data_IF_651319627555
#
_entry.id   IF_651319627555
#
_cell.length_a   1.000
_cell.length_b   1.000
_cell.length_c   1.000
_cell.angle_alpha   90.00
_cell.angle_beta   90.00
_cell.angle_gamma   90.00
#
_symmetry.space_group_name_H-M   'P 1'
#
loop_
_entity.id
_entity.type
_entity.pdbx_description
1 polymer ?
#
# COMPACT_ATOMS: atom_id res chain seq x y z
N UNK A 1 -15.37 59.08 -20.20
CA UNK A 1 -13.61 58.61 -19.51
C UNK A 1 -13.03 58.39 -18.40
N UNK A 2 -13.71 58.05 -17.04
CA UNK A 2 -13.56 57.38 -15.82
C UNK A 2 -13.36 55.53 -15.92
N UNK A 3 -14.29 55.37 -17.00
CA UNK A 3 -14.36 53.62 -17.28
C UNK A 3 -13.09 53.36 -17.80
N UNK A 4 -12.60 53.83 -18.62
CA UNK A 4 -10.98 53.56 -18.75
C UNK A 4 -10.02 53.52 -17.95
N UNK A 5 -9.99 54.63 -16.99
CA UNK A 5 -8.90 54.74 -15.92
C UNK A 5 -9.45 53.65 -14.99
N UNK A 6 -10.08 53.35 -14.34
CA UNK A 6 -10.37 52.39 -13.50
C UNK A 6 -10.01 50.81 -13.85
N UNK A 7 -10.02 50.63 -15.53
CA UNK A 7 -9.82 49.39 -15.61
C UNK A 7 -8.67 49.36 -15.97
N UNK A 8 -8.19 50.19 -16.09
CA UNK A 8 -6.35 50.77 -16.64
C UNK A 8 -5.69 49.50 -15.19
N UNK A 9 -6.08 50.76 -14.10
CA UNK A 9 -5.58 50.58 -12.79
C UNK A 9 -5.99 49.17 -11.95
N UNK A 10 -7.17 48.74 -12.44
CA UNK A 10 -7.64 47.20 -11.80
C UNK A 10 -6.92 46.39 -12.76
N UNK A 11 -5.86 46.22 -13.70
CA UNK A 11 -5.21 45.69 -14.65
C UNK A 11 -3.88 45.28 -14.14
N UNK A 12 -3.56 46.62 -13.87
CA UNK A 12 -1.94 47.06 -12.64
C UNK A 12 -2.14 46.21 -12.10
N UNK A 13 -3.49 46.49 -10.99
CA UNK A 13 -2.88 46.03 -9.62
C UNK A 13 -3.03 43.99 -9.99
N UNK A 14 -3.94 43.94 -10.70
CA UNK A 14 -4.27 42.40 -11.14
C UNK A 14 -2.69 41.86 -11.41
N UNK A 15 -1.71 42.28 -12.23
CA UNK A 15 -0.57 42.05 -13.22
C UNK A 15 0.48 42.27 -11.63
N UNK A 16 0.39 42.95 -10.84
CA UNK A 16 1.08 43.47 -9.41
C UNK A 16 1.29 42.10 -9.02
N UNK A 17 0.12 41.82 -8.65
CA UNK A 17 -0.40 40.62 -7.81
C UNK A 17 -0.02 39.39 -8.22
N UNK A 18 -0.73 39.15 -9.33
CA UNK A 18 0.21 37.52 -10.63
C UNK A 18 1.47 37.72 -9.87
N UNK A 19 2.61 39.06 -10.08
CA UNK A 19 3.88 38.68 -10.24
C UNK A 19 4.44 38.87 -8.60
N UNK A 20 3.92 39.19 -7.64
CA UNK A 20 4.37 38.87 -6.25
C UNK A 20 4.35 37.53 -5.83
N UNK A 21 2.71 37.19 -6.70
CA UNK A 21 2.53 35.77 -6.37
C UNK A 21 3.44 35.09 -6.97
N UNK A 22 3.80 35.14 -8.14
CA UNK A 22 4.91 34.33 -8.51
C UNK A 22 6.36 34.68 -8.10
N UNK A 23 6.69 35.08 -7.43
CA UNK A 23 7.56 35.41 -6.81
C UNK A 23 7.93 34.80 -5.60
N UNK A 24 6.78 35.01 -4.84
CA UNK A 24 6.76 34.36 -3.67
C UNK A 24 6.71 32.91 -3.86
N UNK A 25 6.35 32.42 -4.68
CA UNK A 25 6.39 31.14 -5.16
C UNK A 25 7.53 30.04 -5.24
N UNK A 26 8.14 30.82 -6.48
CA UNK A 26 9.35 30.77 -6.92
C UNK A 26 10.26 30.49 -5.45
N UNK A 27 10.30 31.48 -4.21
CA UNK A 27 10.99 31.49 -3.25
C UNK A 27 10.88 30.58 -2.75
N UNK A 28 9.49 30.06 -2.56
CA UNK A 28 8.57 28.80 -1.58
C UNK A 28 9.88 27.85 -2.07
N UNK A 29 9.43 27.37 -3.45
CA UNK A 29 9.83 26.29 -4.15
C UNK A 29 11.78 26.47 -4.30
N UNK A 30 12.10 27.45 -3.76
CA UNK A 30 13.85 27.29 -3.49
C UNK A 30 14.26 27.40 -2.38
N UNK A 31 13.19 27.57 -1.71
CA UNK A 31 13.27 26.96 0.27
C UNK A 31 13.06 25.89 0.23
N UNK A 32 12.10 25.43 -0.15
CA UNK A 32 11.73 23.70 -0.03
C UNK A 32 12.85 22.80 -0.88
N UNK A 33 13.54 23.27 -2.31
CA UNK A 33 14.44 22.53 -3.09
C UNK A 33 15.99 22.08 -1.83
N UNK A 34 16.01 23.43 -0.88
CA UNK A 34 17.21 23.58 -0.66
C UNK A 34 17.09 22.79 1.24
N UNK A 35 15.88 22.71 1.40
CA UNK A 35 15.61 21.74 2.50
C UNK A 35 15.67 20.46 2.38
N UNK A 36 14.56 19.95 1.72
CA UNK A 36 14.50 18.54 1.10
C UNK A 36 16.02 17.78 1.15
N UNK A 37 16.73 18.11 1.17
CA UNK A 37 18.07 17.01 1.79
C UNK A 37 18.04 17.01 3.02
N UNK A 38 17.86 17.54 3.72
CA UNK A 38 17.94 17.76 4.81
C UNK A 38 16.67 17.11 5.79
N UNK A 39 15.92 16.49 5.16
CA UNK A 39 14.53 15.83 5.32
C UNK A 39 15.16 14.24 6.57
N UNK A 40 16.06 14.16 6.47
CA UNK A 40 16.90 12.90 7.32
C UNK A 40 16.78 13.76 8.76
N UNK A 41 16.71 14.53 9.06
CA UNK A 41 16.83 16.07 10.21
C UNK A 41 15.79 15.69 10.99
N UNK A 42 14.29 15.54 10.22
CA UNK A 42 12.83 15.79 10.53
C UNK A 42 11.93 14.43 10.84
N UNK A 43 13.16 13.28 11.13
CA UNK A 43 12.91 11.75 11.27
C UNK A 43 11.67 11.84 12.44
N UNK A 44 11.81 12.50 13.34
CA UNK A 44 11.14 12.02 14.71
C UNK A 44 10.05 12.94 14.32
N UNK A 45 9.66 13.96 13.67
CA UNK A 45 8.39 14.84 14.18
C UNK A 45 7.64 13.82 12.54
N UNK A 46 8.12 13.06 11.57
CA UNK A 46 7.31 12.29 10.75
C UNK A 46 6.70 10.96 11.67
N UNK A 47 8.07 10.42 12.38
CA UNK A 47 7.37 9.25 13.13
C UNK A 47 5.87 9.91 14.09
N UNK A 48 6.24 10.82 14.96
CA UNK A 48 5.46 11.65 15.66
C UNK A 48 4.07 11.90 15.16
N UNK A 49 3.92 12.43 13.65
CA UNK A 49 2.44 12.67 13.11
C UNK A 49 2.26 11.54 12.73
N UNK A 50 2.64 10.39 12.25
CA UNK A 50 1.63 8.98 11.68
C UNK A 50 1.40 8.24 13.24
N UNK A 51 2.22 8.71 14.78
CA UNK A 51 2.18 8.20 15.69
C UNK A 51 0.53 8.66 15.99
N UNK A 52 0.18 9.88 15.63
CA UNK A 52 -0.83 11.19 16.16
C UNK A 52 -1.92 10.45 15.33
N UNK A 53 -1.76 10.09 13.48
CA UNK A 53 -2.60 9.84 12.72
C UNK A 53 -2.97 9.05 12.58
N UNK A 54 -2.18 7.64 12.60
CA UNK A 54 -2.28 6.17 12.58
C UNK A 54 -2.16 5.54 13.74
N UNK A 55 -2.60 6.06 14.98
CA UNK A 55 -2.17 5.42 16.27
C UNK A 55 -1.14 4.66 16.73
N UNK A 56 -0.03 4.26 15.43
CA UNK A 56 1.04 3.72 15.61
C UNK A 56 2.40 4.02 15.68
N UNK A 57 2.86 3.27 16.50
CA UNK A 57 4.27 3.47 16.85
C UNK A 57 5.90 2.78 16.16
N UNK A 58 6.03 3.39 15.00
CA UNK A 58 6.76 2.96 14.16
C UNK A 58 8.12 3.69 13.86
N UNK A 59 9.51 3.31 13.73
CA UNK A 59 10.70 4.10 13.69
C UNK A 59 10.85 3.66 12.20
N UNK A 60 11.71 4.66 11.82
CA UNK A 60 11.92 4.61 10.71
C UNK A 60 13.86 4.57 9.85
N UNK A 61 14.23 4.06 9.59
CA UNK A 61 15.93 3.91 9.54
C UNK A 61 16.45 5.20 8.45
N UNK A 62 15.52 5.44 7.70
CA UNK A 62 16.00 7.05 7.41
C UNK A 62 15.10 7.32 6.26
N UNK A 63 15.50 8.73 6.05
CA UNK A 63 14.27 9.32 5.26
C UNK A 63 15.47 10.25 4.68
N UNK A 64 15.18 10.19 2.97
CA UNK A 64 15.52 11.20 1.93
C UNK A 64 14.40 11.49 0.95
N UNK A 65 14.52 12.93 0.79
CA UNK A 65 13.59 13.79 0.57
C UNK A 65 14.56 14.98 -1.20
N UNK A 66 14.11 14.86 -2.20
CA UNK A 66 14.88 15.05 -3.21
C UNK A 66 13.67 15.50 -4.22
N UNK A 67 14.41 16.53 -5.12
CA UNK A 67 12.92 17.07 -6.57
C UNK A 67 13.24 16.09 -7.92
N UNK A 68 12.53 15.56 -7.77
CA UNK A 68 12.56 14.63 -9.35
C UNK A 68 10.66 14.99 -10.09
N UNK A 69 11.79 15.06 -11.54
CA UNK A 69 11.27 15.90 -12.40
C UNK A 69 9.89 16.73 -12.07
N UNK A 70 8.57 16.48 -11.90
CA UNK A 70 7.44 17.81 -11.62
C UNK A 70 7.21 18.57 -10.23
N UNK A 71 7.75 17.15 -9.33
CA UNK A 71 7.58 17.26 -8.00
C UNK A 71 8.90 16.84 -6.67
N UNK A 72 8.74 17.72 -5.44
CA UNK A 72 9.13 16.63 -4.51
C UNK A 72 8.98 14.96 -4.73
N UNK A 73 9.89 14.23 -4.26
CA UNK A 73 10.13 13.19 -3.79
C UNK A 73 10.39 12.72 -2.62
N UNK A 74 9.74 11.82 -1.41
CA UNK A 74 10.15 11.29 -0.24
C UNK A 74 10.08 9.92 -0.18
N UNK A 75 11.41 9.31 0.15
CA UNK A 75 11.86 7.93 0.46
C UNK A 75 11.97 7.70 1.58
N UNK A 76 11.20 6.57 2.70
CA UNK A 76 11.07 6.37 3.77
C UNK A 76 12.01 4.95 3.81
N UNK A 77 12.85 4.77 4.30
CA UNK A 77 13.74 3.41 4.60
C UNK A 77 14.03 2.92 5.92
N UNK A 78 13.46 1.39 5.59
CA UNK A 78 13.58 0.88 6.90
C UNK A 78 12.54 0.96 8.09
N UNK A 79 11.40 0.97 7.73
CA UNK A 79 10.64 0.94 8.88
C UNK A 79 10.00 -0.25 9.03
N UNK A 80 9.68 0.14 10.48
CA UNK A 80 9.69 -1.06 11.53
C UNK A 80 8.88 -0.61 12.36
N UNK A 81 7.83 -1.46 13.74
CA UNK A 81 6.92 -1.00 14.62
C UNK A 81 7.21 -1.67 15.59
N UNK A 82 7.27 -1.20 16.74
CA UNK A 82 8.21 -1.29 17.95
C UNK A 82 7.52 -2.84 18.52
N UNK A 83 6.50 -3.14 18.75
CA UNK A 83 5.46 -4.07 19.10
C UNK A 83 5.37 -5.23 18.39
N UNK A 84 6.08 -5.53 17.48
CA UNK A 84 6.04 -6.31 16.45
C UNK A 84 6.12 -8.02 16.98
N UNK A 85 6.50 -8.02 18.34
CA UNK A 85 6.60 -9.15 19.08
C UNK A 85 5.50 -10.24 20.16
N UNK A 86 4.24 -8.85 19.73
CA UNK A 86 3.47 -9.58 20.80
C UNK A 86 1.82 -9.64 19.80
N UNK A 87 2.35 -8.49 19.16
CA UNK A 87 0.87 -8.45 17.80
C UNK A 87 1.14 -9.71 16.82
N UNK A 88 -0.47 -10.04 16.76
CA UNK A 88 -0.64 -11.00 15.81
C UNK A 88 -0.62 -10.81 14.57
N UNK A 89 0.04 -9.80 13.92
CA UNK A 89 0.71 -9.46 12.44
C UNK A 89 2.08 -8.62 13.00
N UNK A 90 3.78 -8.93 12.81
CA UNK A 90 4.47 -8.27 12.35
C UNK A 90 4.73 -7.99 10.83
N UNK A 91 4.66 -6.86 10.58
CA UNK A 91 5.00 -5.74 9.75
C UNK A 91 6.14 -5.31 9.55
N UNK A 92 6.75 -4.96 8.54
CA UNK A 92 8.14 -4.51 7.93
C UNK A 92 7.94 -3.95 6.54
N UNK A 93 8.54 -2.77 6.31
CA UNK A 93 8.66 -2.08 4.83
C UNK A 93 10.12 -1.73 4.54
N UNK A 94 10.70 -2.56 3.60
CA UNK A 94 11.59 -2.25 3.13
C UNK A 94 12.18 -0.60 2.39
N UNK A 95 10.71 0.12 2.37
CA UNK A 95 10.86 0.85 1.56
C UNK A 95 9.94 1.42 0.97
N UNK A 96 8.97 2.88 1.36
CA UNK A 96 8.21 3.23 0.74
C UNK A 96 8.79 4.92 0.22
N UNK A 97 8.26 5.06 -1.13
CA UNK A 97 8.51 6.19 -1.62
C UNK A 97 7.06 6.78 -2.65
N UNK A 98 7.46 7.82 -2.49
CA UNK A 98 5.87 8.70 -2.56
C UNK A 98 6.81 10.27 -3.39
N UNK A 99 6.30 10.60 -4.82
CA UNK A 99 6.23 11.40 -5.23
C UNK A 99 5.04 12.41 -6.22
N UNK A 100 4.96 13.56 -5.35
CA UNK A 100 4.08 14.07 -5.77
C UNK A 100 3.93 15.18 -6.49
N UNK A 101 2.94 15.39 -7.41
CA UNK A 101 2.10 16.44 -8.59
C UNK A 101 1.76 17.43 -8.33
N UNK A 102 2.67 18.24 -8.45
CA UNK A 102 2.03 19.80 -7.08
C UNK A 102 1.33 19.98 -8.32
N UNK A 103 1.19 19.93 -9.89
CA UNK A 103 0.34 20.75 -10.42
C UNK A 103 -1.20 19.86 -10.77
N UNK A 104 -1.06 18.81 -10.44
CA UNK A 104 -2.19 18.12 -10.36
C UNK A 104 -2.85 18.57 -8.91
N UNK A 105 -1.95 18.49 -7.74
CA UNK A 105 -2.12 19.29 -6.86
C UNK A 105 -2.90 20.32 -6.75
N UNK A 106 -2.33 21.17 -7.08
CA UNK A 106 -2.82 22.50 -7.52
C UNK A 106 -4.45 22.70 -8.06
N UNK A 107 -4.07 22.14 -9.32
CA UNK A 107 -5.16 21.91 -10.12
C UNK A 107 -6.45 21.33 -9.76
N UNK A 108 -6.52 20.20 -9.00
CA UNK A 108 -7.40 19.89 -8.13
C UNK A 108 -7.65 20.16 -6.79
N UNK A 109 -7.08 20.51 -5.89
CA UNK A 109 -7.12 21.15 -4.40
C UNK A 109 -7.27 19.90 -3.49
N UNK A 110 -6.59 18.61 -4.24
CA UNK A 110 -6.29 17.23 -3.25
C UNK A 110 -4.95 16.50 -3.86
N UNK A 111 -4.34 16.67 -2.70
CA UNK A 111 -2.60 16.01 -2.82
C UNK A 111 -2.75 14.69 -4.16
N UNK A 112 -2.40 14.67 -4.94
CA UNK A 112 -2.25 13.69 -5.76
C UNK A 112 -0.40 13.24 -5.75
N UNK A 113 -0.51 11.85 -5.69
CA UNK A 113 1.28 11.48 -6.21
C UNK A 113 0.67 11.24 -7.67
N UNK A 114 2.59 11.06 -8.07
CA UNK A 114 2.21 10.62 -9.46
C UNK A 114 2.76 9.48 -9.57
N UNK A 115 3.57 8.97 -8.43
CA UNK A 115 4.01 7.61 -7.81
C UNK A 115 3.65 7.30 -6.38
N UNK A 116 3.47 6.34 -6.01
CA UNK A 116 3.56 5.92 -4.90
C UNK A 116 4.00 4.41 -4.51
N UNK A 117 5.07 3.89 -4.57
CA UNK A 117 5.46 2.36 -3.78
C UNK A 117 5.83 1.83 -2.74
N UNK A 118 5.56 0.93 -2.55
CA UNK A 118 5.84 -0.17 -1.19
C UNK A 118 6.81 -0.87 -1.71
N UNK A 119 7.98 -1.01 -1.01
CA UNK A 119 8.87 -2.25 -1.76
C UNK A 119 9.03 -2.88 -0.95
N UNK A 120 9.22 -4.17 -0.60
CA UNK A 120 9.57 -5.02 0.51
C UNK A 120 8.40 -5.00 1.54
N UNK A 121 7.12 -5.28 1.76
CA UNK A 121 6.12 -5.10 2.23
C UNK A 121 6.41 -6.89 2.98
N UNK A 122 6.85 -6.81 4.09
CA UNK A 122 6.51 -8.09 4.76
C UNK A 122 5.86 -8.46 6.03
N UNK A 123 4.50 -8.62 6.20
CA UNK A 123 4.04 -9.24 7.04
C UNK A 123 4.28 -10.95 7.15
N UNK A 124 4.53 -10.86 8.36
CA UNK A 124 3.95 -12.22 9.17
C UNK A 124 2.68 -12.32 10.05
N UNK A 125 1.86 -13.08 9.72
CA UNK A 125 0.60 -13.38 10.10
C UNK A 125 0.23 -14.44 11.07
N UNK A 126 -0.28 -14.49 12.19
CA UNK A 126 -0.36 -15.98 13.26
C UNK A 126 -1.82 -15.97 12.96
N UNK A 127 -2.30 -17.29 12.17
CA UNK A 127 -3.95 -17.35 12.06
C UNK A 127 -4.68 -17.35 13.19
N UNK A 128 -4.18 -18.78 14.09
CA UNK A 128 -4.52 -18.58 15.13
C UNK A 128 -4.91 -17.82 16.07
N UNK A 129 -3.66 -16.63 16.26
CA UNK A 129 -3.98 -15.47 17.32
C UNK A 129 -5.02 -14.63 16.74
N UNK A 130 -5.09 -14.45 15.52
CA UNK A 130 -5.99 -13.56 14.84
C UNK A 130 -7.76 -14.42 15.05
N UNK A 131 -7.77 -15.75 15.25
CA UNK A 131 -9.13 -16.49 15.27
C UNK A 131 -9.38 -16.28 16.71
N UNK A 132 -8.58 -16.82 17.82
CA UNK A 132 -8.71 -16.46 19.01
C UNK A 132 -9.23 -15.56 19.92
N UNK A 133 -8.84 -14.30 19.00
CA UNK A 133 -9.28 -13.39 19.68
C UNK A 133 -10.92 -12.54 19.42
N UNK A 134 -11.54 -13.75 20.30
CA UNK A 134 -13.02 -13.52 21.10
C UNK A 134 -13.50 -12.58 21.69
N UNK A 135 -13.49 -11.65 20.77
CA UNK A 135 -14.74 -10.58 21.07
C UNK A 135 -14.13 -9.31 20.20
N UNK A 136 -14.56 -9.19 18.79
CA UNK A 136 -15.21 -8.17 18.41
C UNK A 136 -14.18 -6.87 17.65
N UNK A 137 -12.74 -6.74 18.43
CA UNK A 137 -11.85 -5.93 17.68
C UNK A 137 -10.58 -6.68 17.79
N UNK A 138 -10.41 -7.52 16.91
CA UNK A 138 -8.64 -7.98 16.53
C UNK A 138 -7.71 -6.12 16.49
N UNK A 139 -7.05 -5.67 17.97
CA UNK A 139 -6.87 -4.68 18.15
C UNK A 139 -5.31 -4.90 17.84
N UNK A 140 -4.31 -4.59 16.65
CA UNK A 140 -3.09 -4.77 16.81
C UNK A 140 -2.72 -3.18 16.28
N UNK A 141 -1.44 -2.75 16.79
CA UNK A 141 -1.10 -1.52 16.26
C UNK A 141 -1.38 -1.03 14.65
N UNK A 142 -0.63 -1.79 13.93
CA UNK A 142 -0.67 -1.43 12.46
C UNK A 142 -2.68 -1.04 11.74
N UNK A 143 -3.42 -1.85 12.30
CA UNK A 143 -4.52 -1.79 12.15
C UNK A 143 -4.61 -0.33 11.21
N UNK A 144 -4.97 0.51 11.88
CA UNK A 144 -5.38 1.66 11.62
C UNK A 144 -4.23 2.37 10.16
N UNK A 145 -3.30 1.95 10.20
CA UNK A 145 -2.11 2.04 8.96
C UNK A 145 -2.97 1.25 7.69
N UNK A 146 -3.02 0.09 8.18
CA UNK A 146 -3.27 -1.00 7.25
C UNK A 146 -4.83 -0.26 6.67
N UNK A 147 -5.97 -0.40 7.26
CA UNK A 147 -6.74 0.02 6.51
C UNK A 147 -6.59 1.76 6.45
N UNK A 148 -5.95 2.66 6.57
CA UNK A 148 -5.57 4.00 6.24
C UNK A 148 -5.04 4.03 4.55
N UNK A 149 -4.28 2.77 4.68
CA UNK A 149 -3.15 2.75 3.13
C UNK A 149 -4.55 1.97 2.62
N UNK A 150 -5.16 0.65 2.45
CA UNK A 150 -5.76 -0.24 1.83
C UNK A 150 -7.25 0.12 1.64
N UNK A 151 -7.69 0.54 2.64
CA UNK A 151 -9.61 1.25 2.75
C UNK A 151 -9.45 2.53 2.99
N UNK A 152 -9.09 3.78 2.84
CA UNK A 152 -8.78 4.52 2.62
C UNK A 152 -9.73 5.54 1.32
N UNK A 153 -9.99 6.32 1.59
CA UNK A 153 -10.92 7.58 0.79
C UNK A 153 -10.00 7.62 -0.37
N UNK A 154 -8.90 7.97 -0.94
CA UNK A 154 -8.64 8.14 -2.27
C UNK A 154 -6.97 7.45 -1.80
N UNK A 155 -6.31 6.95 -3.03
CA UNK A 155 -5.22 6.16 -2.88
C UNK A 155 -4.71 5.37 -4.32
N UNK A 156 -3.62 5.66 -4.78
CA UNK A 156 -2.85 4.95 -5.63
C UNK A 156 -1.58 4.51 -5.69
N UNK A 157 -1.50 2.99 -5.61
CA UNK A 157 -0.37 2.39 -5.09
C UNK A 157 0.39 1.37 -5.81
N UNK A 158 1.18 0.85 -5.73
CA UNK A 158 2.25 0.10 -6.07
C UNK A 158 2.64 -0.92 -4.60
N UNK A 159 2.59 -2.15 -4.99
CA UNK A 159 3.21 -3.20 -3.64
C UNK A 159 3.91 -3.97 -4.71
N UNK A 160 5.71 -4.21 -4.21
CA UNK A 160 6.98 -4.48 -5.09
C UNK A 160 7.68 -5.43 -4.40
N UNK A 161 8.03 -6.67 -4.63
CA UNK A 161 9.31 -7.01 -3.56
C UNK A 161 8.89 -7.72 -2.54
N UNK A 162 7.46 -7.89 -2.57
CA UNK A 162 6.53 -8.22 -0.96
C UNK A 162 6.19 -9.53 -0.31
N UNK A 163 5.78 -9.76 0.68
CA UNK A 163 5.83 -11.41 1.19
C UNK A 163 5.10 -11.10 2.38
N UNK A 164 3.73 -12.42 2.01
CA UNK A 164 2.99 -12.65 3.52
C UNK A 164 3.33 -13.77 3.63
N UNK A 165 3.73 -13.93 5.36
CA UNK A 165 3.90 -15.50 5.94
C UNK A 165 2.75 -15.49 6.86
N UNK A 166 1.97 -16.71 6.61
CA UNK A 166 0.98 -17.40 7.74
C UNK A 166 1.17 -17.93 8.43
N UNK A 167 1.54 -18.48 9.25
CA UNK A 167 1.42 -19.16 10.39
C UNK A 167 0.15 -20.16 10.52
N UNK A 168 -0.07 -21.33 10.38
CA UNK A 168 -1.02 -21.67 10.79
C UNK A 168 -1.30 -22.80 11.70
N UNK A 169 -2.15 -22.88 12.09
CA UNK A 169 -2.72 -24.02 13.52
C UNK A 169 -1.93 -25.51 13.23
N UNK A 170 -1.55 -25.65 12.58
CA UNK A 170 -0.85 -26.99 11.77
C UNK A 170 0.99 -26.65 12.32
N UNK A 171 1.13 -25.69 12.69
CA UNK A 171 2.71 -24.89 13.10
C UNK A 171 3.64 -24.67 11.76
N UNK A 172 2.48 -24.85 10.13
CA UNK A 172 3.31 -24.95 9.10
C UNK A 172 3.59 -23.33 8.86
N UNK A 173 4.68 -22.85 8.04
CA UNK A 173 4.45 -21.36 7.80
C UNK A 173 4.42 -21.89 5.95
N UNK A 174 3.44 -20.61 5.87
CA UNK A 174 2.78 -20.28 4.20
C UNK A 174 3.38 -19.43 3.80
N UNK A 175 3.95 -19.16 2.87
CA UNK A 175 4.92 -17.77 2.41
C UNK A 175 3.97 -17.67 1.06
N UNK A 176 3.46 -16.13 0.74
CA UNK A 176 2.93 -15.89 -0.88
C UNK A 176 4.07 -15.06 -0.87
N UNK A 177 4.26 -15.07 -1.94
CA UNK A 177 5.33 -13.68 -2.21
C UNK A 177 4.32 -13.00 -3.26
N UNK A 178 3.98 -11.67 -3.35
CA UNK A 178 3.70 -10.36 -3.82
C UNK A 178 4.59 -9.96 -5.07
N UNK A 179 4.39 -10.19 -6.39
CA UNK A 179 5.40 -9.74 -7.02
C UNK A 179 5.20 -8.39 -7.59
N UNK A 180 4.04 -7.89 -7.99
CA UNK A 180 3.90 -6.35 -8.93
C UNK A 180 2.34 -6.41 -8.87
N UNK A 181 1.64 -5.89 -7.07
CA UNK A 181 0.40 -5.31 -6.72
C UNK A 181 0.32 -3.97 -7.08
N UNK A 182 -0.85 -3.63 -7.71
CA UNK A 182 -1.25 -2.43 -7.54
C UNK A 182 -2.93 -2.37 -6.87
N UNK A 183 -3.25 -1.41 -6.30
CA UNK A 183 -3.79 -1.05 -5.83
C UNK A 183 -4.48 0.39 -5.84
N UNK A 184 -5.46 0.65 -5.57
CA UNK A 184 -6.26 1.82 -6.30
C UNK A 184 -7.59 1.70 -5.07
N UNK A 185 -7.47 2.89 -4.65
CA UNK A 185 -9.03 3.51 -3.61
C UNK A 185 -9.64 4.48 -4.09
N UNK A 186 -10.80 4.68 -4.54
CA UNK A 186 -11.66 5.33 -4.99
C UNK A 186 -12.67 5.36 -3.41
N UNK A 187 -13.71 6.45 -3.36
CA UNK A 187 -14.79 6.86 -2.45
C UNK A 187 -15.55 5.64 -2.66
N UNK A 188 -16.12 4.82 -1.44
CA UNK A 188 -16.24 3.68 -0.88
C UNK A 188 -15.92 2.41 -1.79
N UNK A 189 -15.04 2.10 -2.59
CA UNK A 189 -14.10 1.04 -3.51
C UNK A 189 -13.11 1.05 -3.24
N UNK A 190 -12.09 0.24 -3.52
CA UNK A 190 -11.14 -0.54 -3.24
C UNK A 190 -10.91 -1.85 -4.21
N UNK A 191 -10.18 -1.23 -5.54
CA UNK A 191 -9.82 -2.58 -6.08
C UNK A 191 -8.03 -2.60 -5.91
N UNK A 192 -8.01 -3.96 -5.83
CA UNK A 192 -6.31 -4.10 -6.27
C UNK A 192 -6.60 -5.32 -6.84
N UNK A 193 -5.42 -5.22 -7.90
CA UNK A 193 -4.84 -7.03 -8.87
C UNK A 193 -3.30 -6.75 -8.60
N UNK A 194 -2.93 -7.91 -9.24
CA UNK A 194 -1.37 -8.53 -9.57
C UNK A 194 -1.23 -9.92 -9.64
N UNK A 195 0.07 -10.09 -9.32
CA UNK A 195 0.62 -11.30 -9.57
C UNK A 195 1.47 -11.82 -8.44
N UNK A 196 1.08 -13.52 -8.24
CA UNK A 196 1.32 -13.99 -7.08
C UNK A 196 2.45 -15.30 -6.98
N UNK A 197 3.26 -14.98 -6.30
CA UNK A 197 3.97 -16.26 -6.50
C UNK A 197 4.22 -17.76 -5.26
N UNK A 198 3.41 -18.63 -5.16
CA UNK A 198 4.12 -19.07 -3.86
C UNK A 198 5.13 -20.42 -3.96
N UNK A 199 6.26 -20.57 -2.61
CA UNK A 199 7.37 -20.95 -2.92
C UNK A 199 7.37 -22.46 -3.29
N UNK A 200 7.70 -23.31 -4.17
CA UNK A 200 7.51 -24.57 -4.12
C UNK A 200 6.78 -24.93 -6.05
N UNK A 201 6.19 -23.71 -6.59
CA UNK A 201 6.05 -23.31 -7.75
C UNK A 201 6.41 -22.71 -8.27
N UNK A 202 6.97 -23.48 -9.77
CA UNK A 202 7.99 -22.49 -10.32
C UNK A 202 7.56 -22.06 -11.63
N UNK A 203 6.72 -23.07 -12.07
CA UNK A 203 5.89 -22.95 -13.60
C UNK A 203 4.22 -22.88 -13.25
N UNK A 204 3.46 -21.70 -14.38
CA UNK A 204 2.87 -21.56 -14.35
C UNK A 204 2.51 -19.31 -13.78
N UNK A 205 1.32 -19.14 -13.54
CA UNK A 205 0.90 -17.75 -13.44
C UNK A 205 -0.26 -17.91 -11.96
N UNK A 206 -0.21 -17.01 -11.32
CA UNK A 206 -0.98 -16.78 -9.79
C UNK A 206 -1.81 -15.40 -10.71
N UNK A 207 -2.91 -15.29 -10.79
CA UNK A 207 -3.07 -13.61 -10.71
C UNK A 207 -4.24 -13.85 -10.49
N UNK A 208 -4.15 -12.34 -9.13
CA UNK A 208 -5.42 -11.86 -8.38
C UNK A 208 -5.91 -10.70 -8.46
N UNK A 209 -7.13 -10.64 -8.51
CA UNK A 209 -8.33 -9.26 -8.42
C UNK A 209 -8.96 -9.34 -7.41
N UNK A 210 -9.42 -8.24 -6.96
CA UNK A 210 -10.11 -7.42 -5.40
C UNK A 210 -10.90 -6.28 -5.85
N UNK A 211 -12.03 -6.56 -5.77
CA UNK A 211 -12.86 -5.35 -5.51
C UNK A 211 -13.73 -5.63 -3.66
N UNK A 212 -13.08 -4.54 -3.23
CA UNK A 212 -13.50 -4.64 -1.89
C UNK A 212 -14.52 -2.79 -1.56
N UNK A 213 -15.27 -2.69 -0.59
CA UNK A 213 -15.82 -1.75 0.10
C UNK A 213 -15.96 -1.76 1.40
N UNK A 214 -15.94 -0.45 2.24
CA UNK A 214 -15.92 -0.36 3.55
C UNK A 214 -14.48 0.49 4.00
N UNK A 215 -14.67 0.65 4.88
CA UNK A 215 -14.02 1.72 5.62
C UNK A 215 -12.39 1.07 6.67
N UNK A 216 -13.20 -0.25 7.07
CA UNK A 216 -12.21 -0.76 8.30
C UNK A 216 -12.34 -2.47 7.78
N UNK A 217 -11.44 -3.17 8.40
CA UNK A 217 -11.31 -4.62 8.19
C UNK A 217 -12.39 -5.72 8.74
N UNK A 218 -13.02 -4.71 9.57
CA UNK A 218 -14.32 -5.68 10.36
C UNK A 218 -15.41 -5.70 9.37
N UNK A 219 -15.62 -4.27 8.86
CA UNK A 219 -16.67 -3.80 8.08
C UNK A 219 -16.33 -4.23 6.38
N UNK A 220 -15.10 -4.12 6.04
CA UNK A 220 -14.95 -4.34 4.54
C UNK A 220 -15.99 -5.60 4.43
N UNK A 221 -16.50 -5.32 3.03
CA UNK A 221 -17.43 -6.60 2.10
C UNK A 221 -16.66 -5.98 0.58
N UNK A 222 -16.44 -7.73 -0.20
CA UNK A 222 -16.18 -7.60 -1.45
C UNK A 222 -16.12 -8.98 -2.06
N UNK A 223 -15.16 -8.76 -3.04
CA UNK A 223 -15.19 -10.54 -3.79
C UNK A 223 -13.39 -10.31 -4.32
N UNK A 224 -12.76 -11.22 -3.76
CA UNK A 224 -11.19 -11.52 -4.49
C UNK A 224 -11.88 -12.72 -5.66
N UNK A 225 -11.11 -12.73 -6.42
CA UNK A 225 -10.88 -13.51 -7.77
C UNK A 225 -9.44 -14.00 -7.96
N UNK A 226 -9.27 -15.25 -8.10
CA UNK A 226 -7.59 -16.03 -8.02
C UNK A 226 -7.83 -16.65 -9.35
N UNK A 227 -6.94 -16.61 -10.08
CA UNK A 227 -6.46 -17.79 -11.32
C UNK A 227 -5.68 -17.91 -11.27
N UNK A 228 -5.35 -19.47 -11.40
CA UNK A 228 -4.54 -20.21 -11.46
C UNK A 228 -4.25 -20.92 -12.92
N UNK A 229 -2.74 -20.09 -13.83
CA UNK A 229 -2.55 -20.94 -15.45
C UNK A 229 -1.83 -21.81 -15.45
N UNK A 230 -1.55 -23.14 -15.58
CA UNK A 230 -0.62 -23.78 -16.42
C UNK A 230 0.10 -24.19 -14.79
N UNK A 231 -0.30 -23.99 -14.59
CA UNK A 231 0.64 -24.19 -12.32
C UNK A 231 1.05 -25.56 -12.35
N UNK A 232 2.30 -26.12 -11.79
CA UNK A 232 2.95 -27.13 -12.22
C UNK A 232 3.06 -27.16 -10.43
N UNK A 233 2.21 -28.21 -9.11
CA UNK A 233 2.68 -28.50 -8.32
C UNK A 233 3.11 -29.19 -7.52
N UNK A 234 4.03 -30.25 -8.46
CA UNK A 234 4.63 -31.26 -8.60
C UNK A 234 5.43 -31.12 -7.17
N UNK A 235 6.58 -30.32 -7.63
CA UNK A 235 7.32 -29.65 -6.52
C UNK A 235 6.57 -29.55 -4.84
N UNK A 236 6.06 -28.67 -5.26
CA UNK A 236 5.30 -28.11 -3.54
C UNK A 236 4.71 -29.60 -3.24
N UNK A 237 3.91 -30.06 -4.08
CA UNK A 237 3.08 -31.74 -3.59
C UNK A 237 4.19 -32.39 -2.54
N UNK A 238 5.17 -32.76 -3.51
CA UNK A 238 6.65 -33.82 -3.03
C UNK A 238 6.82 -33.38 -1.38
N UNK A 239 6.30 -31.94 -1.16
CA UNK A 239 6.72 -31.59 0.30
C UNK A 239 5.58 -32.77 1.07
N UNK A 240 5.08 -32.66 1.16
CA UNK A 240 3.74 -33.73 1.39
C UNK A 240 3.36 -34.91 1.33
N UNK A 241 4.09 -35.65 0.12
CA UNK A 241 3.60 -37.22 -0.37
C UNK A 241 4.70 -37.38 -0.08
N UNK A 242 5.49 -38.54 0.39
CA UNK A 242 6.98 -39.33 0.46
C UNK A 242 6.82 -40.20 -0.56
N UNK A 243 7.02 -39.78 -1.30
CA UNK A 243 7.04 -40.36 -2.95
C UNK A 243 8.51 -40.04 -3.39
N UNK A 244 9.49 -41.57 -3.22
CA UNK A 244 10.40 -41.69 -3.30
C UNK A 244 10.57 -41.87 -4.77
N UNK A 245 9.61 -42.27 -6.17
CA UNK A 245 9.88 -42.66 -7.38
C UNK A 245 9.06 -42.60 -8.32
N UNK A 246 8.20 -41.44 -8.28
CA UNK A 246 7.85 -41.00 -9.76
C UNK A 246 7.90 -39.32 -9.70
N UNK A 247 8.59 -38.73 -10.91
CA UNK A 247 8.19 -37.61 -11.82
C UNK A 247 6.64 -37.19 -11.69
N UNK A 248 6.50 -36.60 -11.30
CA UNK A 248 5.04 -36.04 -11.08
C UNK A 248 5.16 -34.96 -11.92
N UNK A 249 4.17 -34.91 -12.51
CA UNK A 249 4.06 -33.60 -13.70
C UNK A 249 2.15 -33.08 -13.39
N UNK A 250 2.52 -32.12 -13.33
CA UNK A 250 0.92 -31.52 -13.04
C UNK A 250 0.91 -30.05 -13.92
N UNK A 251 -0.43 -29.92 -14.70
CA UNK A 251 -0.53 -28.80 -15.42
C UNK A 251 -1.99 -28.64 -15.02
N UNK A 252 -2.08 -27.55 -14.03
CA UNK A 252 -3.49 -27.49 -13.25
C UNK A 252 -3.91 -26.29 -13.53
N UNK A 253 -4.71 -25.84 -13.83
CA UNK A 253 -5.97 -24.88 -14.27
C UNK A 253 -6.94 -24.18 -13.25
N UNK A 254 -6.72 -23.58 -12.49
CA UNK A 254 -7.70 -23.35 -11.63
C UNK A 254 -8.45 -21.87 -11.38
N UNK A 255 -9.50 -21.62 -11.26
CA UNK A 255 -10.38 -20.39 -10.47
C UNK A 255 -10.85 -20.50 -9.76
N UNK A 256 -11.08 -19.18 -8.56
CA UNK A 256 -11.36 -18.92 -7.83
C UNK A 256 -12.19 -18.15 -7.45
N UNK A 257 -13.74 -17.82 -6.52
CA UNK A 257 -13.86 -16.90 -6.07
C UNK A 257 -13.92 -16.82 -3.97
N UNK A 258 -13.53 -15.70 -3.69
CA UNK A 258 -13.89 -15.71 -2.53
C UNK A 258 -14.61 -14.55 -1.91
N UNK A 259 -15.84 -14.71 -1.55
CA UNK A 259 -16.46 -13.58 -0.82
C UNK A 259 -16.38 -13.19 0.40
N UNK A 260 -16.27 -12.48 0.80
CA UNK A 260 -15.74 -11.27 2.32
C UNK A 260 -17.27 -10.76 2.51
N UNK A 261 -17.27 -10.93 3.52
CA UNK A 261 -18.60 -10.03 4.53
C UNK A 261 -18.26 -10.03 5.91
N UNK A 262 -18.31 -8.50 6.11
CA UNK A 262 -17.66 -8.23 7.80
C UNK A 262 -16.50 -8.64 7.77
N UNK A 263 -15.77 -8.48 7.14
CA UNK A 263 -13.96 -8.40 7.25
C UNK A 263 -13.46 -10.38 7.34
N UNK A 264 -15.05 -10.87 6.99
CA UNK A 264 -14.72 -12.64 7.09
C UNK A 264 -14.90 -13.11 6.02
N UNK A 265 -13.87 -14.43 5.50
CA UNK A 265 -14.54 -14.90 4.08
C UNK A 265 -15.83 -16.04 4.39
N UNK A 266 -16.97 -15.54 3.68
CA UNK A 266 -18.27 -16.30 3.77
C UNK A 266 -18.49 -17.33 3.29
N UNK A 267 -17.85 -17.05 1.53
CA UNK A 267 -18.10 -18.16 0.50
C UNK A 267 -17.10 -18.49 -0.34
N UNK A 268 -16.76 -19.42 -0.82
CA UNK A 268 -15.66 -19.82 -1.37
C UNK A 268 -16.37 -20.39 -2.78
N UNK A 269 -15.76 -20.42 -3.71
CA UNK A 269 -16.49 -21.00 -5.05
C UNK A 269 -14.85 -21.35 -6.02
N UNK A 270 -14.67 -22.33 -5.96
CA UNK A 270 -13.64 -23.51 -7.07
C UNK A 270 -14.34 -23.81 -8.49
N UNK A 271 -13.70 -23.86 -9.39
CA UNK A 271 -13.68 -23.98 -10.31
C UNK A 271 -12.27 -24.60 -10.93
N UNK A 272 -12.43 -25.91 -11.70
CA UNK A 272 -10.91 -26.73 -12.18
C UNK A 272 -11.10 -27.25 -13.21
#
# INVERSE_FOLDING_TARGET
>A
MKAKTVCFFCIRKLWQVCAITLVLLAVVVSVLKYTLPYANDYKGDLEGYLLDKFAVNLSIGAISASWHGKGPAIVLEEISFEDNKTSPIALTIAKASLELNIWETIKTWQLKSSYFVINGFHANVDMPSMLDSQSGDVSFEQKELIEGLFLGETGHFAVENSSLNFMLGDGKERRLILENIVWQNQPGQHLGSGSLAVPGISVGSFDARLALTGSTLETMLGDIYVQASNVDVSKWLAQYINTDKEQFNSDINLESWLSIENGLIKDVKVKW
#
